data_IF_832921670964
#
_entry.id   IF_832921670964
#
_cell.length_a   1.000
_cell.length_b   1.000
_cell.length_c   1.000
_cell.angle_alpha   90.00
_cell.angle_beta   90.00
_cell.angle_gamma   90.00
#
_symmetry.space_group_name_H-M   'P 1'
#
loop_
_entity.id
_entity.type
_entity.pdbx_description
1 polymer ?
#
# COMPACT_ATOMS: atom_id res chain seq x y z
N UNK A 1 36.42 -9.39 26.32
CA UNK A 1 35.66 -8.16 26.74
C UNK A 1 34.76 -7.39 25.56
N UNK A 2 35.27 -7.42 24.36
CA UNK A 2 34.82 -6.93 22.93
C UNK A 2 33.55 -7.69 22.73
N UNK A 3 33.52 -8.88 22.76
CA UNK A 3 32.31 -9.86 21.83
C UNK A 3 31.10 -9.03 21.97
N UNK A 4 30.74 -8.81 23.41
CA UNK A 4 29.37 -7.89 24.06
C UNK A 4 28.58 -7.13 23.23
N UNK A 5 29.80 -6.40 22.94
CA UNK A 5 29.31 -4.94 22.23
C UNK A 5 28.86 -4.84 20.68
N UNK A 6 29.81 -5.95 20.09
CA UNK A 6 29.49 -6.60 18.69
C UNK A 6 28.01 -7.38 17.98
N UNK A 7 27.59 -8.20 19.15
CA UNK A 7 26.51 -9.05 19.01
C UNK A 7 25.59 -7.86 19.62
N UNK A 8 25.78 -6.96 20.51
CA UNK A 8 24.52 -6.26 20.64
C UNK A 8 24.06 -5.13 19.16
N UNK A 9 25.14 -4.48 18.67
CA UNK A 9 25.21 -4.19 17.49
C UNK A 9 24.22 -4.89 16.26
N UNK A 10 24.80 -5.80 16.19
CA UNK A 10 24.18 -7.18 15.21
C UNK A 10 22.84 -6.99 15.43
N UNK A 11 22.73 -7.38 16.67
CA UNK A 11 21.08 -7.31 17.13
C UNK A 11 19.91 -6.38 16.87
N UNK A 12 20.78 -4.74 16.91
CA UNK A 12 20.42 -4.11 16.80
C UNK A 12 19.65 -3.31 15.36
N UNK A 13 20.94 -3.81 14.15
CA UNK A 13 20.99 -4.06 12.65
C UNK A 13 19.90 -4.72 12.56
N UNK A 14 19.80 -5.96 13.05
CA UNK A 14 18.69 -7.15 12.77
C UNK A 14 17.12 -6.55 13.23
N UNK A 15 17.31 -5.61 14.01
CA UNK A 15 15.72 -4.86 14.64
C UNK A 15 15.90 -3.74 13.45
N UNK A 16 16.28 -3.18 13.29
CA UNK A 16 16.35 -2.75 11.98
C UNK A 16 15.64 -2.71 10.66
N UNK A 17 16.48 -3.91 10.38
CA UNK A 17 16.29 -4.49 8.81
C UNK A 17 14.89 -5.80 9.12
N UNK A 18 14.40 -5.81 10.45
CA UNK A 18 12.67 -6.49 10.70
C UNK A 18 11.83 -5.45 10.65
N UNK A 19 12.29 -4.20 10.86
CA UNK A 19 11.51 -2.84 11.18
C UNK A 19 11.56 -2.63 9.36
N UNK A 20 12.25 -2.02 8.77
CA UNK A 20 12.13 -2.38 7.27
C UNK A 20 11.66 -2.99 6.16
N UNK A 21 11.72 -4.44 6.52
CA UNK A 21 10.73 -5.74 5.73
C UNK A 21 9.16 -5.31 6.57
N UNK A 22 9.02 -5.24 7.42
CA UNK A 22 7.21 -4.66 8.11
C UNK A 22 6.66 -3.58 7.07
N UNK A 23 7.84 -2.53 6.82
CA UNK A 23 7.47 -0.91 6.54
C UNK A 23 7.24 -1.45 5.26
N UNK A 24 7.76 -2.27 4.54
CA UNK A 24 7.88 -2.15 2.93
C UNK A 24 6.49 -2.84 2.80
N UNK A 25 6.43 -4.33 3.79
CA UNK A 25 5.48 -4.97 4.06
C UNK A 25 3.57 -3.64 3.76
N UNK A 26 4.08 -2.80 4.74
CA UNK A 26 2.31 -2.40 5.35
C UNK A 26 2.35 -1.18 3.81
N UNK A 27 3.38 -0.91 3.34
CA UNK A 27 3.41 -0.03 2.08
C UNK A 27 3.07 -0.58 1.20
N UNK A 28 3.16 -1.63 0.69
CA UNK A 28 3.00 -2.95 -0.26
C UNK A 28 1.01 -3.20 -0.14
N UNK A 29 1.05 -3.13 0.79
CA UNK A 29 -0.64 -3.72 1.29
C UNK A 29 -1.45 -2.58 0.86
N UNK A 30 -1.14 -1.26 1.15
CA UNK A 30 -1.98 -0.01 1.42
C UNK A 30 -1.61 0.37 -0.69
N UNK A 31 -0.89 0.17 -1.23
CA UNK A 31 -0.77 0.40 -2.58
C UNK A 31 -1.59 -0.41 -3.02
N UNK A 32 -1.44 -1.89 -3.11
CA UNK A 32 -2.67 -2.47 -3.22
C UNK A 32 -4.14 -2.45 -3.57
N UNK A 33 -4.29 -2.09 -2.52
CA UNK A 33 -5.68 -1.63 -1.95
C UNK A 33 -6.05 -0.10 -2.50
N UNK A 34 -4.74 1.01 -2.80
CA UNK A 34 -5.18 1.93 -3.20
C UNK A 34 -5.70 1.68 -5.30
N UNK A 35 -4.89 0.66 -5.57
CA UNK A 35 -5.00 0.16 -6.32
C UNK A 35 -6.24 -0.42 -7.11
N UNK A 36 -6.76 -1.07 -6.03
CA UNK A 36 -7.81 -2.03 -6.28
C UNK A 36 -9.36 -0.87 -5.89
N UNK A 37 -8.56 0.12 -4.79
CA UNK A 37 -10.03 0.74 -5.15
C UNK A 37 -10.23 2.07 -6.75
N UNK A 38 -8.92 2.13 -7.13
CA UNK A 38 -8.94 3.15 -8.23
C UNK A 38 -9.85 2.46 -9.63
N UNK A 39 -9.07 0.75 -9.72
CA UNK A 39 -9.61 -0.20 -10.34
C UNK A 39 -11.15 -0.27 -10.35
N UNK A 40 -11.65 -0.27 -8.98
CA UNK A 40 -12.98 -0.16 -8.59
C UNK A 40 -13.79 1.12 -9.37
N UNK A 41 -13.23 2.15 -8.98
CA UNK A 41 -13.52 3.32 -10.02
C UNK A 41 -14.03 3.48 -11.11
N UNK A 42 -13.19 2.78 -12.16
CA UNK A 42 -12.76 2.85 -13.40
C UNK A 42 -13.64 1.95 -13.81
N UNK A 43 -13.21 0.93 -13.27
CA UNK A 43 -14.48 -0.60 -13.92
C UNK A 43 -15.77 -0.44 -14.09
N UNK A 44 -16.26 0.15 -12.57
CA UNK A 44 -17.90 -0.25 -12.31
C UNK A 44 -18.61 0.85 -13.63
N UNK A 45 -18.07 2.18 -13.67
CA UNK A 45 -19.32 2.63 -14.67
C UNK A 45 -19.02 2.30 -16.12
N UNK A 46 -17.83 1.42 -16.50
CA UNK A 46 -17.56 0.97 -18.05
C UNK A 46 -18.46 0.14 -18.13
N UNK A 47 -18.76 -1.22 -17.12
CA UNK A 47 -19.24 -2.09 -17.18
C UNK A 47 -20.43 -1.87 -17.04
N UNK A 48 -20.81 -1.10 -16.04
CA UNK A 48 -22.65 -0.15 -16.46
C UNK A 48 -22.93 0.01 -17.61
N UNK A 49 -22.05 0.72 -18.50
CA UNK A 49 -22.55 0.82 -19.82
C UNK A 49 -22.78 0.23 -20.53
N UNK A 50 -21.75 -0.90 -20.67
CA UNK A 50 -21.92 -2.15 -21.61
C UNK A 50 -23.13 -2.81 -21.07
N UNK A 51 -23.34 -3.66 -20.03
CA UNK A 51 -24.20 -3.85 -19.18
C UNK A 51 -25.83 -3.38 -19.76
N UNK A 52 -25.97 -1.92 -19.64
CA UNK A 52 -26.99 -1.02 -20.56
C UNK A 52 -27.23 -1.23 -21.43
N UNK A 53 -26.15 -1.26 -22.41
CA UNK A 53 -26.32 -0.96 -24.05
C UNK A 53 -26.43 -2.83 -24.26
N UNK A 54 -26.61 -3.69 -23.67
CA UNK A 54 -26.63 -5.07 -23.72
C UNK A 54 -28.24 -5.40 -23.62
N UNK A 55 -28.68 -4.31 -22.35
CA UNK A 55 -30.59 -4.49 -21.73
C UNK A 55 -31.33 -3.87 -23.09
N UNK A 56 -30.12 -2.55 -23.75
CA UNK A 56 -31.14 -2.38 -24.81
C UNK A 56 -31.65 -3.09 -25.93
N UNK A 57 -30.91 -4.09 -26.30
CA UNK A 57 -30.95 -4.91 -27.57
C UNK A 57 -32.12 -6.08 -27.49
N UNK A 58 -32.24 -6.77 -26.20
CA UNK A 58 -33.27 -7.41 -25.79
C UNK A 58 -34.50 -6.88 -25.06
N UNK A 59 -35.70 -6.85 -25.94
CA UNK A 59 -36.91 -6.81 -25.74
C UNK A 59 -37.58 -7.50 -24.28
N UNK A 60 -36.86 -7.03 -23.21
CA UNK A 60 -37.62 -7.76 -21.81
C UNK A 60 -38.84 -6.77 -21.25
N UNK A 61 -40.01 -7.42 -21.03
CA UNK A 61 -41.21 -6.66 -20.29
C UNK A 61 -40.69 -5.90 -19.18
N UNK A 62 -39.68 -6.11 -18.43
CA UNK A 62 -39.21 -5.80 -17.17
C UNK A 62 -37.57 -4.46 -16.84
N UNK A 63 -37.32 -4.31 -18.51
CA UNK A 63 -35.93 -3.42 -18.10
C UNK A 63 -35.85 -2.37 -17.93
N UNK A 64 -36.57 -1.33 -17.34
CA UNK A 64 -36.69 -0.60 -16.40
C UNK A 64 -36.62 -0.70 -14.79
N UNK A 65 -36.69 -1.94 -14.37
CA UNK A 65 -36.69 -2.12 -12.68
C UNK A 65 -35.16 -2.68 -13.19
N UNK A 66 -34.60 -3.45 -13.95
CA UNK A 66 -33.46 -4.22 -13.72
C UNK A 66 -32.38 -3.07 -14.25
N UNK A 67 -32.82 -1.95 -15.15
CA UNK A 67 -31.78 -0.71 -15.25
C UNK A 67 -31.43 0.03 -14.46
N UNK A 68 -32.66 0.04 -13.32
CA UNK A 68 -32.54 0.96 -12.01
C UNK A 68 -31.67 0.50 -11.23
N UNK A 69 -31.97 -1.03 -11.09
CA UNK A 69 -30.90 -1.64 -9.97
C UNK A 69 -29.83 -1.84 -10.10
N UNK A 70 -29.32 -2.09 -11.38
CA UNK A 70 -27.87 -1.79 -12.12
C UNK A 70 -27.37 -0.61 -11.91
N UNK A 71 -27.98 0.45 -11.87
CA UNK A 71 -27.34 1.65 -12.01
C UNK A 71 -26.87 1.63 -10.29
N UNK A 72 -28.14 1.51 -9.74
CA UNK A 72 -27.56 1.71 -8.11
C UNK A 72 -26.99 0.49 -7.76
N UNK A 73 -26.71 -0.32 -8.47
CA UNK A 73 -25.33 -0.99 -8.10
C UNK A 73 -24.45 -0.53 -8.70
N UNK A 74 -23.82 -0.07 -9.29
CA UNK A 74 -22.61 0.18 -9.61
C UNK A 74 -22.55 1.54 -9.61
N UNK A 75 -22.98 2.48 -8.91
CA UNK A 75 -23.47 3.74 -8.19
C UNK A 75 -22.59 3.43 -6.57
N UNK A 76 -22.97 2.28 -6.10
CA UNK A 76 -22.61 1.89 -4.99
C UNK A 76 -21.34 1.23 -5.35
N UNK A 77 -20.95 0.72 -5.79
CA UNK A 77 -19.66 0.17 -5.96
C UNK A 77 -18.14 1.49 -6.15
N UNK A 78 -18.60 2.51 -7.10
CA UNK A 78 -18.17 3.77 -7.44
C UNK A 78 -17.95 4.09 -6.54
N UNK A 79 -18.61 4.69 -5.40
CA UNK A 79 -19.15 5.71 -3.92
C UNK A 79 -17.64 4.75 -3.12
N UNK A 80 -18.03 3.19 -3.19
CA UNK A 80 -16.99 2.54 -2.17
C UNK A 80 -15.38 2.38 -2.63
N UNK A 81 -15.21 2.44 -4.38
CA UNK A 81 -14.03 3.00 -5.07
C UNK A 81 -13.60 4.00 -4.40
N UNK A 82 -14.18 4.99 -4.67
CA UNK A 82 -13.82 6.60 -4.28
C UNK A 82 -13.30 6.43 -2.66
N UNK A 83 -14.28 5.68 -1.94
CA UNK A 83 -14.07 5.67 -0.76
C UNK A 83 -12.21 5.05 -0.13
N UNK A 84 -12.26 3.64 -0.24
CA UNK A 84 -11.07 2.94 -0.56
C UNK A 84 -9.64 3.48 -0.92
N UNK A 85 -9.83 4.10 -1.94
CA UNK A 85 -9.23 4.76 -2.64
C UNK A 85 -8.30 6.30 -1.92
N UNK A 86 -9.56 6.80 -0.88
CA UNK A 86 -8.91 7.96 -0.38
C UNK A 86 -8.66 7.78 0.78
N UNK A 87 -9.25 6.75 1.44
CA UNK A 87 -8.56 5.91 2.64
C UNK A 87 -7.13 5.60 2.87
N UNK A 88 -7.22 4.70 1.85
CA UNK A 88 -5.90 4.21 1.20
C UNK A 88 -4.66 5.01 1.17
N UNK A 89 -4.69 6.16 0.54
CA UNK A 89 -4.18 7.42 0.10
C UNK A 89 -4.15 8.40 1.72
N UNK A 90 -5.02 7.98 2.67
CA UNK A 90 -4.48 8.73 4.08
C UNK A 90 -3.65 7.27 4.66
N UNK A 91 -3.92 6.24 4.71
CA UNK A 91 -2.90 5.31 5.04
C UNK A 91 -1.64 5.41 4.68
N UNK A 92 -1.28 5.71 3.45
CA UNK A 92 -0.28 5.93 2.67
C UNK A 92 0.57 7.02 3.25
N UNK A 93 0.16 8.37 3.48
CA UNK A 93 0.81 9.33 3.96
C UNK A 93 0.80 8.85 5.79
N UNK A 94 0.27 7.80 6.15
CA UNK A 94 0.57 7.75 7.96
C UNK A 94 2.13 7.24 7.85
N UNK A 95 2.36 5.99 6.87
CA UNK A 95 3.27 5.11 6.20
C UNK A 95 4.25 5.69 6.08
N UNK A 96 3.94 6.47 5.36
CA UNK A 96 5.11 7.51 4.44
C UNK A 96 6.07 8.24 5.77
N UNK A 97 5.11 9.20 6.59
CA UNK A 97 5.71 9.57 8.02
C UNK A 97 6.58 8.46 8.87
N UNK A 98 6.36 7.64 8.64
CA UNK A 98 6.82 5.80 9.51
C UNK A 98 8.23 6.08 8.99
N UNK A 99 8.85 5.92 7.74
CA UNK A 99 9.56 5.71 7.06
C UNK A 99 10.68 6.88 7.38
N UNK A 100 9.82 8.06 7.10
CA UNK A 100 11.38 9.12 8.19
C UNK A 100 11.94 9.22 9.55
N UNK A 101 10.91 8.39 10.43
CA UNK A 101 11.35 7.62 11.67
C UNK A 101 12.60 6.55 11.66
N UNK A 102 11.96 5.33 10.99
CA UNK A 102 12.95 4.35 10.46
C UNK A 102 14.59 4.73 9.94
N UNK A 103 14.43 5.82 8.99
CA UNK A 103 15.71 6.52 8.36
C UNK A 103 16.41 7.15 9.83
N UNK A 104 15.73 8.07 10.66
CA UNK A 104 16.67 8.69 11.62
C UNK A 104 17.39 7.64 12.55
N UNK A 105 16.55 6.60 12.80
CA UNK A 105 17.14 6.15 13.37
C UNK A 105 18.59 4.66 12.84
N UNK A 106 18.23 4.56 11.71
CA UNK A 106 19.28 4.10 10.95
C UNK A 106 20.64 5.14 11.31
N UNK A 107 19.97 6.26 10.25
CA UNK A 107 21.17 7.20 10.79
C UNK A 107 22.00 7.42 11.75
N UNK A 108 21.05 7.62 13.46
CA UNK A 108 21.53 7.60 14.91
C UNK A 108 22.55 6.42 14.58
N UNK A 109 22.04 4.97 14.46
CA UNK A 109 23.32 3.94 14.74
C UNK A 109 24.19 4.01 13.77
N UNK A 110 24.37 4.39 12.41
CA UNK A 110 25.30 4.57 11.53
C UNK A 110 26.31 5.38 12.26
N UNK A 111 25.82 6.79 12.74
CA UNK A 111 26.23 7.99 13.83
C UNK A 111 27.41 7.19 14.90
N UNK A 112 26.20 6.13 15.78
CA UNK A 112 26.51 6.01 17.16
C UNK A 112 27.74 4.49 16.72
N UNK A 113 27.83 4.03 16.15
CA UNK A 113 28.78 2.57 15.94
C UNK A 113 29.81 2.71 14.54
N UNK A 114 31.10 3.18 15.39
CA UNK A 114 32.66 3.21 13.83
C UNK A 114 32.54 1.74 13.30
N UNK A 115 32.26 1.01 14.29
CA UNK A 115 32.40 -0.51 13.76
C UNK A 115 30.73 -0.77 12.47
N UNK A 116 30.07 -0.47 12.93
CA UNK A 116 28.96 -0.85 11.48
C UNK A 116 29.20 0.24 10.34
N UNK A 117 29.69 1.39 10.79
CA UNK A 117 30.20 2.02 9.08
C UNK A 117 31.82 1.45 8.24
N UNK A 118 32.59 0.98 9.25
CA UNK A 118 33.51 0.09 8.65
C UNK A 118 33.07 -1.26 8.77
N UNK A 119 32.03 -2.10 8.43
CA UNK A 119 31.31 -3.18 8.09
C UNK A 119 30.21 -2.93 6.92
N UNK A 120 29.76 -2.13 6.95
CA UNK A 120 28.88 -1.19 5.88
C UNK A 120 29.99 -0.95 4.66
N UNK A 121 30.97 -0.24 4.39
CA UNK A 121 32.15 -0.21 3.73
C UNK A 121 32.68 -1.50 3.26
N UNK A 122 33.18 -2.36 3.92
CA UNK A 122 33.78 -3.63 3.70
C UNK A 122 32.48 -4.32 2.73
N UNK A 123 31.47 -4.19 2.96
CA UNK A 123 30.18 -4.51 1.96
C UNK A 123 29.88 -3.78 0.92
N UNK A 124 30.13 -2.72 0.70
CA UNK A 124 30.31 -1.97 -0.19
C UNK A 124 31.15 -2.20 -1.87
N UNK A 125 32.56 -2.09 -0.71
CA UNK A 125 33.90 -2.55 -2.06
C UNK A 125 34.22 -3.84 -1.95
N UNK A 126 33.01 -4.82 -1.98
CA UNK A 126 32.71 -6.29 -2.38
C UNK A 126 32.23 -6.50 -3.97
#
# INVERSE_FOLDING_TARGET
>A
MAETGEQEILAKIRTLLALDRNYLAEERTALAEFRTGLALTVIAPTASTVVAYIFSVIPIENVLLVELLTFTFFSVLTIVGIWTSFRSQSTLKKIRKKKEIIKDRETELIKSSRAIHDLLRDCIDL
#
